data_IF_252643572385
#
_entry.id   IF_252643572385
#
_cell.length_a   1.000
_cell.length_b   1.000
_cell.length_c   1.000
_cell.angle_alpha   90.00
_cell.angle_beta   90.00
_cell.angle_gamma   90.00
#
_symmetry.space_group_name_H-M   'P 1'
#
loop_
_entity.id
_entity.type
_entity.pdbx_description
1 polymer ?
#
# COMPACT_ATOMS: atom_id res chain seq x y z
N UNK A 1 -0.46 -5.37 1.98
CA UNK A 1 -1.33 -6.61 2.27
C UNK A 1 -1.74 -6.12 3.49
N UNK A 2 -3.06 -6.79 4.24
CA UNK A 2 -4.27 -6.79 4.58
C UNK A 2 -3.97 -8.00 5.48
N UNK A 3 -3.18 -7.50 7.46
CA UNK A 3 -3.29 -8.02 8.06
C UNK A 3 -4.01 -8.85 9.16
N UNK A 4 -5.61 -7.67 8.69
CA UNK A 4 -6.52 -7.97 9.66
C UNK A 4 -7.55 -9.04 8.71
N UNK A 5 -7.17 -9.95 7.41
CA UNK A 5 -7.91 -10.70 7.44
C UNK A 5 -7.58 -12.31 8.00
N UNK A 6 -5.98 -12.04 8.95
CA UNK A 6 -5.66 -12.89 9.51
C UNK A 6 -5.93 -13.52 11.21
N UNK A 7 -6.74 -12.56 11.32
CA UNK A 7 -7.16 -12.88 13.16
C UNK A 7 -6.19 -11.56 13.64
N UNK A 8 -6.79 -10.99 14.95
CA UNK A 8 -6.14 -10.42 15.75
C UNK A 8 -4.60 -10.73 16.38
N UNK A 9 -4.29 -12.19 16.53
CA UNK A 9 -3.19 -12.55 17.25
C UNK A 9 -2.19 -13.27 16.29
N UNK A 10 -2.33 -13.27 15.22
CA UNK A 10 -1.26 -13.61 13.83
C UNK A 10 -1.07 -12.36 13.41
N UNK A 11 -2.09 -11.24 13.35
CA UNK A 11 -1.37 -10.15 12.82
C UNK A 11 -0.68 -9.29 13.82
N UNK A 12 -0.92 -9.52 15.18
CA UNK A 12 -0.20 -8.83 16.34
C UNK A 12 1.42 -9.37 16.06
N UNK A 13 1.29 -10.36 16.25
CA UNK A 13 3.14 -11.21 15.78
C UNK A 13 3.52 -11.22 14.71
N UNK A 14 2.79 -10.88 13.63
CA UNK A 14 3.60 -10.15 12.19
C UNK A 14 4.17 -9.04 12.45
N UNK A 15 3.24 -7.86 12.94
CA UNK A 15 3.94 -6.56 13.35
C UNK A 15 4.64 -6.27 14.42
N UNK A 16 4.87 -7.17 15.43
CA UNK A 16 5.87 -7.20 16.27
C UNK A 16 6.99 -7.27 14.98
N UNK A 17 7.37 -8.72 14.28
CA UNK A 17 8.19 -9.87 14.03
C UNK A 17 8.93 -8.48 12.89
N UNK A 18 7.85 -7.97 12.09
CA UNK A 18 8.56 -6.62 11.45
C UNK A 18 8.85 -5.40 11.84
N UNK A 19 8.30 -5.03 13.37
CA UNK A 19 8.86 -3.92 13.99
C UNK A 19 10.54 -4.13 14.37
N UNK A 20 10.69 -5.89 15.06
CA UNK A 20 12.11 -5.87 15.42
C UNK A 20 13.59 -5.61 14.32
N UNK A 21 12.73 -5.63 13.09
CA UNK A 21 13.94 -5.83 11.76
C UNK A 21 14.20 -4.08 11.83
N UNK A 22 14.05 -3.43 12.15
CA UNK A 22 14.29 -1.78 12.20
C UNK A 22 15.56 -1.18 12.35
N UNK A 23 16.12 -2.44 12.76
CA UNK A 23 17.68 -1.55 13.51
C UNK A 23 18.66 -2.38 12.61
N UNK A 24 18.85 -3.37 11.70
CA UNK A 24 19.80 -3.96 11.37
C UNK A 24 20.82 -3.26 10.75
N UNK A 25 20.36 -2.24 9.61
CA UNK A 25 21.30 -1.66 8.50
C UNK A 25 21.48 -2.65 7.80
N UNK A 26 20.73 -3.81 7.14
CA UNK A 26 21.09 -4.52 5.92
C UNK A 26 20.86 -3.81 4.61
N UNK A 27 21.07 -3.37 3.67
CA UNK A 27 20.79 -3.05 2.88
C UNK A 27 19.96 -3.74 1.67
N UNK A 28 19.26 -4.72 2.57
CA UNK A 28 18.27 -5.31 1.75
C UNK A 28 16.76 -5.56 2.44
N UNK A 29 16.18 -5.44 1.68
CA UNK A 29 14.28 -5.41 2.23
C UNK A 29 13.86 -6.63 1.49
N UNK A 30 13.29 -7.02 2.32
CA UNK A 30 11.81 -8.01 1.79
C UNK A 30 11.04 -7.73 2.40
N UNK A 31 9.65 -7.59 1.01
CA UNK A 31 8.44 -8.21 1.44
C UNK A 31 7.81 -9.36 1.29
N UNK A 32 6.95 -9.01 2.57
CA UNK A 32 5.81 -10.38 2.56
C UNK A 32 4.24 -10.30 2.36
N UNK A 33 4.27 -10.63 1.75
CA UNK A 33 2.87 -10.74 0.83
C UNK A 33 1.75 -11.59 1.83
N UNK A 34 1.44 -10.93 2.50
CA UNK A 34 0.30 -11.47 3.63
C UNK A 34 -1.23 -10.85 3.42
N UNK A 35 -2.56 -11.90 3.42
CA UNK A 35 -3.47 -11.26 2.89
C UNK A 35 -3.51 -10.23 1.54
N UNK A 36 -3.15 -10.69 0.46
CA UNK A 36 -2.54 -10.11 -0.91
C UNK A 36 -2.97 -10.51 -1.89
N UNK A 37 -3.84 -9.74 -2.33
CA UNK A 37 -4.58 -9.61 -3.74
C UNK A 37 -4.27 -8.67 -4.39
N UNK A 38 -3.32 -8.27 -5.54
CA UNK A 38 -3.08 -7.25 -6.33
C UNK A 38 -4.36 -6.95 -6.87
N UNK A 39 -5.55 -7.38 -7.36
CA UNK A 39 -6.87 -6.17 -7.50
C UNK A 39 -7.38 -5.77 -6.49
N UNK A 40 -7.05 -6.31 -5.30
CA UNK A 40 -7.54 -5.47 -3.95
C UNK A 40 -6.78 -4.57 -3.91
N UNK A 41 -5.13 -4.50 -3.70
CA UNK A 41 -4.34 -3.74 -3.87
C UNK A 41 -4.44 -2.49 -4.59
N UNK A 42 -4.68 -2.50 -5.97
CA UNK A 42 -5.12 -1.38 -7.11
C UNK A 42 -6.84 -0.96 -6.75
N UNK A 43 -7.55 -1.83 -6.08
CA UNK A 43 -8.68 -1.01 -5.55
C UNK A 43 -8.90 -0.01 -4.13
N UNK A 44 -7.78 0.12 -3.44
CA UNK A 44 -7.25 0.19 -2.33
C UNK A 44 -6.56 1.75 -2.63
N UNK A 45 -5.49 1.77 -3.48
CA UNK A 45 -4.58 2.37 -3.79
C UNK A 45 -5.75 3.77 -5.07
N UNK A 46 -6.22 3.22 -5.53
CA UNK A 46 -7.36 4.25 -5.90
C UNK A 46 -8.29 4.95 -5.20
N UNK A 47 -8.99 4.02 -4.24
CA UNK A 47 -9.81 4.97 -3.08
C UNK A 47 -9.09 6.19 -2.20
N UNK A 48 -7.39 5.58 -2.20
CA UNK A 48 -6.43 6.65 -1.36
C UNK A 48 -6.48 7.36 -2.03
N UNK A 49 -5.69 7.65 -3.22
CA UNK A 49 -5.48 8.26 -4.27
C UNK A 49 -7.20 9.54 -4.26
N UNK A 50 -8.21 9.04 -4.65
CA UNK A 50 -9.10 9.91 -4.81
C UNK A 50 -9.50 10.35 -3.54
N UNK A 51 -9.33 9.67 -2.39
CA UNK A 51 -9.59 10.75 -1.11
C UNK A 51 -8.75 11.24 -0.71
N UNK A 52 -7.34 12.16 -1.12
CA UNK A 52 -6.74 12.80 -1.19
C UNK A 52 -6.91 13.82 -2.19
N UNK A 53 -7.50 13.60 -3.53
CA UNK A 53 -8.36 14.51 -4.71
C UNK A 53 -9.10 15.19 -4.09
N UNK A 54 -10.27 14.47 -3.14
CA UNK A 54 -11.57 14.92 -3.04
C UNK A 54 -11.39 16.03 -1.75
N UNK A 55 -10.16 15.52 -0.67
CA UNK A 55 -9.98 16.60 0.46
C UNK A 55 -9.09 17.80 0.02
N UNK A 56 -8.35 17.73 -1.11
CA UNK A 56 -7.93 19.12 -1.99
C UNK A 56 -8.84 19.69 -2.72
N UNK A 57 -10.55 19.21 -2.71
CA UNK A 57 -11.44 20.29 -3.85
C UNK A 57 -11.29 19.87 -4.78
N UNK A 58 -10.88 18.66 -5.37
CA UNK A 58 -10.65 18.40 -6.23
C UNK A 58 -12.56 17.91 -7.41
N UNK A 59 -12.95 19.12 -8.32
CA UNK A 59 -13.93 18.07 -8.90
C UNK A 59 -13.96 16.84 -9.73
N UNK A 60 -15.50 16.21 -9.91
CA UNK A 60 -15.52 15.18 -10.74
C UNK A 60 -14.79 14.81 -12.03
N UNK A 61 -14.57 16.27 -12.71
CA UNK A 61 -13.70 15.92 -14.05
C UNK A 61 -12.42 15.40 -14.00
N UNK A 62 -12.23 16.59 -12.37
CA UNK A 62 -10.49 16.34 -12.29
C UNK A 62 -9.65 15.30 -11.69
N UNK A 63 -10.93 14.38 -10.76
CA UNK A 63 -10.69 12.74 -10.15
C UNK A 63 -10.36 12.44 -11.10
N UNK A 64 -11.41 12.68 -12.42
CA UNK A 64 -10.95 11.59 -13.49
C UNK A 64 -9.77 11.50 -14.02
N UNK A 65 -9.16 12.50 -14.36
CA UNK A 65 -7.84 13.22 -14.94
C UNK A 65 -6.89 12.94 -14.14
N UNK A 66 -7.07 12.46 -12.63
CA UNK A 66 -6.01 12.44 -11.39
C UNK A 66 -5.69 10.78 -11.57
N UNK A 67 -6.57 9.67 -12.06
CA UNK A 67 -6.19 8.36 -12.02
C UNK A 67 -5.36 8.05 -12.72
N UNK A 68 -4.11 7.97 -12.98
CA UNK A 68 -3.18 7.54 -14.26
C UNK A 68 -2.17 6.65 -13.16
N UNK A 69 -1.73 5.77 -14.11
CA UNK A 69 -1.18 4.42 -13.70
C UNK A 69 0.16 4.89 -12.49
N UNK A 70 1.25 6.00 -13.11
CA UNK A 70 2.29 6.79 -11.90
C UNK A 70 0.85 7.05 -10.38
N UNK A 71 -0.25 7.65 -10.28
CA UNK A 71 -0.50 8.17 -9.32
C UNK A 71 -1.28 6.96 -8.34
N UNK A 72 -1.15 5.51 -9.11
CA UNK A 72 -1.61 4.56 -8.70
C UNK A 72 -0.75 3.73 -8.02
N UNK A 73 0.50 3.91 -8.59
CA UNK A 73 1.48 3.74 -8.51
C UNK A 73 2.23 3.94 -7.09
N UNK A 74 2.06 5.62 -6.58
CA UNK A 74 2.32 5.71 -5.53
C UNK A 74 1.45 5.82 -4.42
N UNK A 75 0.79 4.82 -4.62
CA UNK A 75 -0.81 4.72 -3.78
C UNK A 75 -0.46 3.16 -3.32
N UNK A 76 0.45 2.14 -4.05
CA UNK A 76 0.38 0.99 -3.46
C UNK A 76 0.96 0.29 -2.41
N UNK A 77 1.02 -0.57 -1.73
CA UNK A 77 1.81 -1.05 -0.66
C UNK A 77 3.01 -0.72 -1.00
N UNK A 78 3.70 -1.15 -2.14
CA UNK A 78 4.98 -1.17 -2.64
C UNK A 78 5.21 -0.02 -2.79
N UNK A 79 4.54 1.42 -2.67
CA UNK A 79 5.52 2.73 -2.60
C UNK A 79 6.73 2.88 -2.41
N UNK A 80 7.75 3.88 -3.31
CA UNK A 80 8.68 4.09 -2.89
C UNK A 80 9.66 2.96 -3.64
N UNK A 81 10.07 1.32 -3.82
CA UNK A 81 9.93 0.49 -3.76
C UNK A 81 10.38 0.00 -5.49
N UNK A 82 11.23 0.07 -6.00
CA UNK A 82 11.51 -0.59 -7.54
C UNK A 82 10.59 -2.09 -8.06
N UNK A 83 9.76 -1.41 -9.19
CA UNK A 83 8.86 -2.85 -9.55
C UNK A 83 10.25 -3.84 -9.57
N UNK A 84 9.52 -4.64 -9.26
CA UNK A 84 9.90 -6.26 -9.28
C UNK A 84 10.33 -6.41 -10.90
N UNK A 85 11.61 -6.78 -11.46
CA UNK A 85 11.91 -7.55 -12.28
C UNK A 85 10.95 -8.85 -12.95
#
# INVERSE_FOLDING_TARGET
GDLELLGEEPARRLREAVRSTGGNGSGFHVNVAVGYGGRQEIGDAVRALLGKELANGATGDQLIEAITAEAISENLYTSGQPDPD
#
